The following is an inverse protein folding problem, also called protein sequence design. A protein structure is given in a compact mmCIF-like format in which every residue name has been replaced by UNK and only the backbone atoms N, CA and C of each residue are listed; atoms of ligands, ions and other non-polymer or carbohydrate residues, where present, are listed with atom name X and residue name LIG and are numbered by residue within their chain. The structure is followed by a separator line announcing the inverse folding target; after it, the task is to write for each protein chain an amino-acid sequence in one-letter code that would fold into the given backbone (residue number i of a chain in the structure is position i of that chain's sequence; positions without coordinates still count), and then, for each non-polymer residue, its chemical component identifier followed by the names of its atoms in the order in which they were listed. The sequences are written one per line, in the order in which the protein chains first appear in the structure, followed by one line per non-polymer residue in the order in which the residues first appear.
data_IF_971149972048
#
_entry.id   IF_971149972048
#
_cell.length_a   1.000
_cell.length_b   1.000
_cell.length_c   1.000
_cell.angle_alpha   90.00
_cell.angle_beta   90.00
_cell.angle_gamma   90.00
#
_symmetry.space_group_name_H-M   'P 1'
#
loop_
_entity.id
_entity.type
_entity.pdbx_description
1 polymer ?
#
# COMPACT_ATOMS: atom_id res chain seq x y z
N UNK A 1 -6.75 -10.19 -5.45
CA UNK A 1 -6.94 -11.19 -3.35
C UNK A 1 -5.66 -10.01 -2.80
N UNK A 2 -6.27 -10.05 -1.86
CA UNK A 2 -5.32 -9.51 -0.82
C UNK A 2 -5.10 -10.07 0.16
N UNK A 3 -4.02 -9.65 0.78
CA UNK A 3 -3.14 -10.44 1.91
C UNK A 3 -3.61 -10.89 3.14
N UNK A 4 -4.14 -11.87 3.71
CA UNK A 4 -4.82 -12.11 4.80
C UNK A 4 -4.30 -11.49 6.17
N UNK A 5 -3.06 -11.22 6.38
CA UNK A 5 -2.21 -10.51 7.24
C UNK A 5 -1.54 -9.57 7.26
N UNK A 6 -2.38 -8.33 6.01
CA UNK A 6 -2.15 -6.94 5.91
C UNK A 6 -2.12 -5.74 7.02
N UNK A 7 -2.32 -5.13 7.31
CA UNK A 7 -2.76 -4.36 8.31
C UNK A 7 -3.49 -3.31 8.16
N UNK A 8 -4.27 -3.30 6.42
CA UNK A 8 -5.00 -2.36 5.86
C UNK A 8 -5.16 -3.51 4.36
N UNK A 9 -6.28 -2.75 3.55
CA UNK A 9 -6.83 -3.75 2.90
C UNK A 9 -7.48 -2.42 1.96
N UNK A 10 -7.41 -2.44 0.52
CA UNK A 10 -7.85 -1.14 0.03
C UNK A 10 -8.64 -2.16 -1.14
N UNK A 11 -9.85 -1.92 -1.52
CA UNK A 11 -10.85 -2.30 -2.51
C UNK A 11 -10.74 -1.18 -3.94
N UNK A 12 -10.37 -1.22 -4.80
CA UNK A 12 -10.14 -0.34 -6.01
C UNK A 12 -10.29 -0.52 -7.45
N UNK A 13 -10.21 0.23 -8.37
CA UNK A 13 -10.26 0.18 -9.35
C UNK A 13 -9.15 1.28 -10.03
N UNK A 14 -8.38 0.27 -11.01
CA UNK A 14 -7.58 1.58 -11.61
C UNK A 14 -8.32 2.73 -12.41
N UNK A 15 -7.69 3.81 -12.36
CA UNK A 15 -8.41 5.22 -12.62
C UNK A 15 -7.95 5.73 -13.55
N UNK A 16 -6.32 5.46 -13.92
CA UNK A 16 -5.36 5.99 -14.69
C UNK A 16 -4.08 5.11 -14.60
N UNK A 17 -3.14 5.33 -15.75
CA UNK A 17 -1.58 5.38 -15.53
C UNK A 17 -1.00 6.32 -16.38
N UNK A 18 0.25 7.14 -15.62
CA UNK A 18 0.57 8.08 -15.67
C UNK A 18 2.36 7.30 -15.87
N UNK A 19 2.94 7.78 -17.00
CA UNK A 19 4.28 6.96 -17.43
C UNK A 19 5.09 8.44 -17.01
N UNK A 20 6.27 7.71 -15.92
CA UNK A 20 7.30 8.10 -14.84
C UNK A 20 8.58 7.47 -15.50
N UNK A 21 9.31 8.22 -16.01
CA UNK A 21 10.65 7.19 -16.66
C UNK A 21 10.62 5.98 -16.76
N UNK A 22 11.08 4.94 -15.74
CA UNK A 22 11.38 3.42 -16.08
C UNK A 22 10.18 2.80 -15.02
N UNK A 23 9.13 3.38 -15.05
CA UNK A 23 8.21 3.45 -14.09
C UNK A 23 6.84 4.19 -14.65
N UNK A 24 5.49 3.32 -14.00
CA UNK A 24 4.52 3.88 -14.30
C UNK A 24 4.13 3.96 -12.92
N UNK A 25 3.10 4.90 -12.72
CA UNK A 25 2.67 5.63 -11.15
C UNK A 25 0.70 4.88 -11.85
N UNK A 26 0.19 4.14 -11.04
CA UNK A 26 -1.30 3.95 -11.35
C UNK A 26 -1.59 4.42 -10.04
N UNK A 27 -2.61 5.55 -10.46
CA UNK A 27 -3.75 5.82 -9.66
C UNK A 27 -4.87 5.04 -9.78
N UNK A 28 -5.07 4.44 -8.41
CA UNK A 28 -5.91 3.89 -8.10
C UNK A 28 -7.68 4.82 -7.29
N UNK A 29 -8.57 4.40 -8.28
CA UNK A 29 -9.79 4.84 -7.16
C UNK A 29 -10.34 3.91 -6.58
N UNK A 30 -10.44 4.34 -5.14
CA UNK A 30 -10.77 4.33 -3.86
C UNK A 30 -12.05 3.47 -3.41
N UNK A 31 -12.61 1.88 -3.19
CA UNK A 31 -14.58 2.05 -2.75
C UNK A 31 -14.31 1.55 -1.78
N UNK A 32 -13.59 1.01 -1.01
CA UNK A 32 -13.67 0.32 0.30
C UNK A 32 -12.35 0.32 0.58
N UNK A 33 -12.03 0.55 2.34
CA UNK A 33 -11.16 0.42 3.05
C UNK A 33 -11.39 -0.54 4.45
N UNK A 34 -10.78 -1.72 4.57
CA UNK A 34 -10.63 -2.29 5.95
C UNK A 34 -8.90 -2.75 6.45
N UNK A 35 -9.06 -2.40 7.92
CA UNK A 35 -8.08 -2.43 8.41
C UNK A 35 -8.21 -2.67 10.14
N UNK A 36 -7.13 -3.11 10.21
CA UNK A 36 -6.66 -3.89 11.70
C UNK A 36 -6.65 -2.70 12.74
N UNK A 37 -7.53 -2.64 13.63
CA UNK A 37 -7.07 -1.50 14.88
C UNK A 37 -6.27 -1.74 15.76
N UNK A 38 -4.96 -0.37 16.16
CA UNK A 38 -3.73 -0.46 16.57
C UNK A 38 -2.87 -1.28 15.80
N UNK A 39 -2.79 -1.45 14.48
CA UNK A 39 -1.87 -2.27 14.32
C UNK A 39 0.26 -1.55 14.32
N UNK A 40 0.63 -2.52 14.47
CA UNK A 40 2.38 -2.27 14.29
C UNK A 40 2.93 -1.86 12.61
N UNK A 41 2.89 -1.03 11.86
CA UNK A 41 3.31 -0.86 10.26
C UNK A 41 4.48 -1.88 9.99
N UNK A 42 4.85 -2.55 8.91
CA UNK A 42 6.05 -2.95 8.35
C UNK A 42 6.86 -1.87 8.04
N UNK A 43 8.06 -1.25 8.23
CA UNK A 43 8.59 -0.03 8.22
C UNK A 43 9.87 -0.13 7.46
N UNK A 44 10.16 -0.09 6.15
CA UNK A 44 11.29 -0.03 5.48
C UNK A 44 12.22 1.36 5.38
N UNK A 45 13.18 1.28 6.26
CA UNK A 45 14.24 2.51 5.79
C UNK A 45 15.80 1.89 6.17
N UNK A 46 16.25 3.03 5.08
CA UNK A 46 17.85 2.77 4.84
C UNK A 46 18.23 1.14 4.93
N UNK A 47 17.33 0.58 3.60
CA UNK A 47 17.48 -0.80 3.01
C UNK A 47 17.29 -2.04 4.29
N UNK A 48 16.71 -1.40 5.44
CA UNK A 48 16.51 -2.82 6.26
C UNK A 48 14.91 -2.43 7.12
N UNK A 49 14.30 -3.27 8.30
CA UNK A 49 13.03 -3.42 8.72
C UNK A 49 13.51 -3.30 9.38
N UNK A 50 12.60 -2.37 10.44
CA UNK A 50 12.22 -2.00 11.75
C UNK A 50 11.93 -1.02 11.92
N UNK A 51 11.37 -1.25 13.65
CA UNK A 51 10.44 -0.22 14.05
C UNK A 51 10.72 1.48 14.60
N UNK A 52 12.36 1.14 15.01
CA UNK A 52 13.05 1.74 15.51
C UNK A 52 14.22 2.68 13.91
N UNK A 53 13.67 4.39 14.67
CA UNK A 53 14.47 5.08 13.72
C UNK A 53 15.77 5.05 13.37
#
# INVERSE_FOLDING_TARGET
MTLTEGVAWFDTTIERHIEAGDHTIVLLRLHAVAHVEHPLPLVFHRSRFGLNR
#
